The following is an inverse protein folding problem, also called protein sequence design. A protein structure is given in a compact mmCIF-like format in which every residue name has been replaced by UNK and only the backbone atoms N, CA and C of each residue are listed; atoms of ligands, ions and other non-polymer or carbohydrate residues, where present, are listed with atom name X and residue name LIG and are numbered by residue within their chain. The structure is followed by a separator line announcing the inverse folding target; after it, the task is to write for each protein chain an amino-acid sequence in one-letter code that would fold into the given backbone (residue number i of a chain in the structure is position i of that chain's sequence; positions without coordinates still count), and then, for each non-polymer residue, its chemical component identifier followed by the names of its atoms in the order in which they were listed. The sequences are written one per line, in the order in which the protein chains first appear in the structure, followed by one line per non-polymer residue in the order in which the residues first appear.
data_IF_610620701884
#
_entry.id   IF_610620701884
#
_cell.length_a   1.000
_cell.length_b   1.000
_cell.length_c   1.000
_cell.angle_alpha   90.00
_cell.angle_beta   90.00
_cell.angle_gamma   90.00
#
_symmetry.space_group_name_H-M   'P 1'
#
loop_
_entity.id
_entity.type
_entity.pdbx_description
1 polymer ?
#
# COMPACT_ATOMS: atom_id res chain seq x y z
N UNK A 1 -13.49 8.14 13.47
CA UNK A 1 -15.11 8.76 12.86
C UNK A 1 -16.08 7.68 13.10
N UNK A 2 -15.64 6.07 13.07
CA UNK A 2 -16.22 4.82 13.27
C UNK A 2 -17.12 4.47 14.52
N UNK A 3 -16.64 5.00 15.34
CA UNK A 3 -16.88 4.78 17.02
C UNK A 3 -18.38 5.78 17.38
N UNK A 4 -18.63 6.49 16.40
CA UNK A 4 -20.28 7.67 16.28
C UNK A 4 -21.14 7.02 15.65
N UNK A 5 -21.07 5.49 14.67
CA UNK A 5 -21.97 5.41 13.77
C UNK A 5 -22.80 4.26 14.57
N UNK A 6 -22.19 3.46 15.37
CA UNK A 6 -22.72 2.06 16.53
C UNK A 6 -23.55 2.42 17.48
N UNK A 7 -23.43 3.74 17.83
CA UNK A 7 -24.97 4.32 19.07
C UNK A 7 -25.85 4.62 18.28
N UNK A 8 -25.64 5.09 16.93
CA UNK A 8 -26.91 5.65 16.32
C UNK A 8 -27.74 4.49 15.78
N UNK A 9 -27.33 3.17 15.28
CA UNK A 9 -28.14 2.15 14.81
C UNK A 9 -28.74 1.92 16.43
N UNK A 10 -28.06 1.39 16.76
CA UNK A 10 -28.42 0.62 18.26
C UNK A 10 -29.37 1.59 19.07
N UNK A 11 -29.75 2.81 18.80
CA UNK A 11 -30.45 3.74 19.19
C UNK A 11 -31.50 4.05 18.83
N UNK A 12 -31.52 3.82 16.69
CA UNK A 12 -32.97 3.76 15.93
C UNK A 12 -33.40 2.47 16.02
N UNK A 13 -33.08 1.47 16.56
CA UNK A 13 -33.67 -0.22 16.91
C UNK A 13 -34.57 0.29 18.47
N UNK A 14 -33.88 0.70 18.95
CA UNK A 14 -34.68 1.30 20.40
C UNK A 14 -35.75 1.88 20.31
N UNK A 15 -36.08 3.21 19.49
CA UNK A 15 -36.48 3.95 18.93
C UNK A 15 -38.41 3.14 18.19
N UNK A 16 -37.67 2.78 17.13
CA UNK A 16 -38.44 1.56 16.21
C UNK A 16 -39.31 0.49 17.23
N UNK A 17 -38.49 0.22 18.65
CA UNK A 17 -39.27 -0.70 19.77
C UNK A 17 -40.10 -0.10 20.51
N UNK A 18 -40.51 1.34 20.40
CA UNK A 18 -41.63 1.98 21.40
C UNK A 18 -40.79 2.18 22.69
N UNK A 19 -39.69 2.40 23.13
CA UNK A 19 -39.39 2.38 24.59
C UNK A 19 -38.57 4.02 24.50
N UNK A 20 -39.84 4.93 25.32
CA UNK A 20 -38.91 6.12 25.78
C UNK A 20 -37.91 6.04 27.07
N UNK A 21 -36.47 5.71 26.20
CA UNK A 21 -35.61 5.84 27.65
C UNK A 21 -34.67 7.25 27.35
N UNK A 22 -35.11 8.48 27.67
CA UNK A 22 -34.66 10.08 27.72
C UNK A 22 -34.66 11.20 27.89
N UNK A 23 -34.46 11.74 29.06
CA UNK A 23 -35.12 13.01 29.57
C UNK A 23 -34.79 14.28 28.03
N UNK A 24 -35.31 14.97 28.64
CA UNK A 24 -35.23 16.45 27.62
C UNK A 24 -33.82 16.48 27.54
N UNK A 25 -32.67 15.96 28.29
CA UNK A 25 -31.71 16.78 28.03
C UNK A 25 -30.47 15.61 26.98
N UNK A 26 -31.04 14.57 26.73
CA UNK A 26 -30.47 13.82 25.82
C UNK A 26 -30.91 13.97 24.31
N UNK A 27 -32.29 14.02 24.44
CA UNK A 27 -32.88 14.66 23.21
C UNK A 27 -32.70 15.97 22.36
N UNK A 28 -31.83 16.75 23.59
CA UNK A 28 -31.12 17.93 23.12
C UNK A 28 -29.21 17.75 22.19
N UNK A 29 -28.92 16.48 23.36
CA UNK A 29 -27.44 16.02 22.71
C UNK A 29 -27.59 15.68 21.43
N UNK A 30 -28.93 14.83 21.03
CA UNK A 30 -28.76 13.91 20.16
C UNK A 30 -29.05 15.12 18.74
N UNK A 31 -30.14 15.90 19.20
CA UNK A 31 -30.11 16.95 17.76
C UNK A 31 -29.36 18.07 17.36
N UNK A 32 -28.34 18.39 18.60
CA UNK A 32 -27.26 19.22 18.76
C UNK A 32 -25.92 18.10 18.02
N UNK A 33 -26.33 17.16 18.00
CA UNK A 33 -24.99 16.48 17.03
C UNK A 33 -25.17 15.79 15.74
N UNK A 34 -27.10 16.15 15.56
CA UNK A 34 -27.42 15.79 14.25
C UNK A 34 -27.23 16.80 13.24
N UNK A 35 -27.57 18.19 13.65
CA UNK A 35 -27.33 19.40 13.23
C UNK A 35 -25.81 19.49 12.66
N UNK A 36 -24.79 19.35 13.71
CA UNK A 36 -23.43 19.41 13.45
C UNK A 36 -22.68 18.66 12.30
N UNK A 37 -23.62 17.21 12.38
CA UNK A 37 -22.79 16.42 11.57
C UNK A 37 -23.57 16.78 10.04
N UNK A 38 -24.56 17.22 9.93
CA UNK A 38 -25.49 17.60 8.44
C UNK A 38 -24.16 18.52 7.83
N UNK A 39 -24.32 20.03 8.64
CA UNK A 39 -23.74 20.93 8.80
C UNK A 39 -21.90 20.68 8.07
N UNK A 40 -21.18 19.89 9.10
CA UNK A 40 -19.94 18.77 8.43
C UNK A 40 -19.85 18.39 6.92
N UNK A 41 -21.23 17.66 7.11
CA UNK A 41 -21.37 16.87 5.81
C UNK A 41 -21.34 17.78 4.42
N UNK A 42 -22.14 18.94 4.67
CA UNK A 42 -22.11 19.69 3.34
C UNK A 42 -20.73 20.98 3.13
N UNK A 43 -20.54 20.93 4.11
CA UNK A 43 -19.33 21.60 4.28
C UNK A 43 -18.03 21.16 3.28
N UNK A 44 -17.69 20.15 4.30
CA UNK A 44 -16.45 19.10 3.48
C UNK A 44 -17.15 18.86 1.46
N UNK A 45 -18.34 18.61 1.75
CA UNK A 45 -19.48 18.27 -0.13
C UNK A 45 -18.73 19.30 -0.51
N UNK A 46 -19.03 20.80 0.26
CA UNK A 46 -18.75 22.09 -0.86
C UNK A 46 -17.37 22.49 -1.47
N UNK A 47 -16.63 21.90 -0.08
CA UNK A 47 -15.33 21.98 -0.43
C UNK A 47 -14.32 21.23 -1.49
N UNK A 48 -14.99 20.29 -1.41
CA UNK A 48 -14.47 18.74 -2.62
C UNK A 48 -15.18 19.07 -3.74
N UNK A 49 -16.34 19.81 -4.01
CA UNK A 49 -16.25 20.70 -5.69
C UNK A 49 -15.84 21.47 -6.19
N UNK A 50 -15.21 22.28 -5.08
CA UNK A 50 -14.91 23.43 -5.60
C UNK A 50 -13.67 23.05 -5.83
N UNK A 51 -12.70 22.42 -5.22
CA UNK A 51 -11.14 21.46 -5.51
C UNK A 51 -11.49 20.74 -6.83
N UNK A 52 -12.33 19.89 -7.34
CA UNK A 52 -12.86 19.58 -8.91
C UNK A 52 -13.14 20.48 -9.75
N UNK A 53 -13.18 21.47 -9.29
CA UNK A 53 -13.72 22.40 -10.64
C UNK A 53 -12.31 22.86 -11.28
N UNK A 54 -11.51 23.34 -10.18
CA UNK A 54 -10.31 23.85 -10.48
C UNK A 54 -9.26 23.24 -11.13
N UNK A 55 -9.20 21.80 -10.58
CA UNK A 55 -8.68 20.62 -11.52
C UNK A 55 -8.43 20.36 -13.28
N UNK A 56 -9.83 21.02 -13.52
CA UNK A 56 -9.85 20.52 -15.01
C UNK A 56 -9.73 21.76 -15.80
N UNK A 57 -8.63 22.63 -15.72
CA UNK A 57 -8.01 23.48 -16.85
C UNK A 57 -6.72 23.72 -17.63
N UNK A 58 -6.04 23.46 -18.37
CA UNK A 58 -5.36 23.71 -19.12
C UNK A 58 -4.11 22.54 -19.13
N UNK A 59 -3.76 22.25 -20.14
CA UNK A 59 -2.56 20.81 -20.28
C UNK A 59 -1.56 21.84 -21.09
N UNK A 60 -0.18 21.72 -21.03
CA UNK A 60 0.60 22.80 -22.43
C UNK A 60 1.90 21.18 -22.51
N UNK A 61 1.99 20.33 -24.05
CA UNK A 61 2.98 20.05 -23.94
C UNK A 61 4.85 20.08 -24.06
N UNK A 62 5.78 18.94 -23.79
CA UNK A 62 7.14 19.56 -24.04
C UNK A 62 7.77 18.28 -24.65
N UNK A 63 8.91 18.56 -25.18
CA UNK A 63 9.38 17.51 -26.19
C UNK A 63 10.52 16.52 -25.41
N UNK A 64 11.07 15.25 -25.83
CA UNK A 64 11.62 14.53 -25.00
C UNK A 64 12.97 14.50 -24.65
N UNK A 65 14.07 13.90 -23.70
CA UNK A 65 14.66 14.15 -23.16
C UNK A 65 15.80 12.65 -22.84
N UNK A 66 16.76 12.79 -22.95
CA UNK A 66 17.36 11.28 -23.61
C UNK A 66 18.03 10.20 -22.00
N UNK A 67 18.63 9.46 -22.36
CA UNK A 67 18.17 8.13 -21.57
C UNK A 67 18.33 7.96 -19.87
N UNK A 68 18.05 7.23 -18.96
CA UNK A 68 17.99 7.92 -18.05
C UNK A 68 18.10 6.54 -16.72
N UNK A 69 18.52 6.62 -15.81
CA UNK A 69 19.78 5.79 -15.15
C UNK A 69 18.43 4.85 -13.88
N UNK A 70 19.06 3.85 -12.85
CA UNK A 70 17.78 2.75 -12.71
C UNK A 70 17.14 3.38 -11.52
N UNK A 71 15.70 3.53 -12.66
CA UNK A 71 14.72 4.82 -11.75
C UNK A 71 14.10 4.31 -10.82
N UNK A 72 13.92 4.78 -10.06
CA UNK A 72 13.07 5.05 -8.42
C UNK A 72 11.85 4.29 -8.58
N UNK A 73 11.28 3.95 -9.85
CA UNK A 73 9.76 3.30 -9.74
C UNK A 73 9.65 3.07 -11.24
N UNK A 74 9.31 1.59 -11.61
CA UNK A 74 9.15 1.34 -12.68
C UNK A 74 7.64 0.84 -13.03
N UNK A 75 7.33 1.29 -14.52
CA UNK A 75 7.84 1.78 -15.59
C UNK A 75 8.25 3.25 -15.52
N UNK A 76 9.12 3.89 -16.67
CA UNK A 76 9.67 5.28 -16.41
C UNK A 76 8.12 6.02 -17.44
N UNK A 77 6.67 6.44 -16.94
CA UNK A 77 5.49 6.94 -17.57
C UNK A 77 5.43 8.07 -16.88
N UNK A 78 4.47 9.19 -17.60
CA UNK A 78 3.69 10.30 -17.17
C UNK A 78 3.66 10.30 -15.60
N UNK A 79 2.63 9.03 -14.86
CA UNK A 79 2.38 8.90 -13.85
C UNK A 79 3.53 8.55 -12.82
N UNK A 80 4.30 7.95 -12.92
CA UNK A 80 5.49 7.56 -12.17
C UNK A 80 6.01 9.10 -11.97
N UNK A 81 6.38 10.08 -13.35
CA UNK A 81 7.19 10.99 -12.85
C UNK A 81 6.89 11.82 -11.96
N UNK A 82 5.26 12.04 -12.52
CA UNK A 82 4.30 12.94 -11.42
C UNK A 82 4.67 12.27 -9.76
N UNK A 83 4.62 11.00 -9.33
CA UNK A 83 5.23 10.70 -8.10
C UNK A 83 6.17 10.81 -7.66
N UNK A 84 7.15 10.84 -8.46
CA UNK A 84 8.75 10.88 -8.14
C UNK A 84 8.85 12.68 -8.07
N UNK A 85 8.24 13.89 -8.62
CA UNK A 85 8.37 14.89 -8.88
C UNK A 85 7.65 15.54 -7.20
N UNK A 86 6.48 14.91 -6.80
CA UNK A 86 6.31 14.96 -5.18
C UNK A 86 7.20 14.15 -3.75
N UNK A 87 7.61 13.29 -4.59
CA UNK A 87 7.82 12.59 -2.71
C UNK A 87 9.64 12.10 -3.13
N UNK A 88 10.08 12.56 -3.97
CA UNK A 88 11.71 12.28 -3.97
C UNK A 88 11.97 13.30 -5.15
N UNK A 89 11.77 14.90 -5.03
CA UNK A 89 11.55 15.61 -6.76
C UNK A 89 12.80 15.96 -7.27
N UNK A 90 12.95 15.51 -8.02
CA UNK A 90 14.65 15.96 -8.97
C UNK A 90 15.14 17.39 -8.56
N UNK A 91 16.35 17.82 -8.51
CA UNK A 91 16.84 18.67 -7.56
C UNK A 91 16.72 19.06 -6.39
N UNK A 92 15.92 18.40 -5.54
CA UNK A 92 15.22 18.48 -4.22
C UNK A 92 17.16 19.36 -3.47
N UNK A 93 16.99 20.29 -2.59
CA UNK A 93 17.67 20.72 -1.97
C UNK A 93 17.98 20.95 -0.71
N UNK A 94 18.75 19.64 -0.24
CA UNK A 94 18.48 19.44 1.29
C UNK A 94 18.72 21.04 2.45
N UNK A 95 17.90 21.69 3.12
CA UNK A 95 17.61 22.30 3.62
C UNK A 95 19.34 22.60 4.95
N UNK A 96 19.79 23.71 5.03
CA UNK A 96 20.76 24.14 6.06
C UNK A 96 19.91 23.38 7.30
N UNK A 97 21.04 22.65 8.02
CA UNK A 97 20.33 22.20 9.10
C UNK A 97 20.67 23.10 10.46
N UNK A 98 19.37 22.95 11.29
CA UNK A 98 19.03 23.94 12.44
C UNK A 98 20.14 23.35 13.16
N UNK A 99 20.63 24.87 14.17
CA UNK A 99 21.54 24.53 15.64
C UNK A 99 21.16 23.25 16.41
N UNK A 100 19.60 23.13 16.19
CA UNK A 100 18.77 21.75 17.07
C UNK A 100 17.59 22.31 16.83
N UNK A 101 17.26 20.77 16.61
CA UNK A 101 16.11 20.65 16.28
C UNK A 101 14.94 19.75 17.50
N UNK A 102 13.93 19.59 17.58
CA UNK A 102 13.13 18.95 19.54
C UNK A 102 13.21 17.76 18.54
N UNK A 103 12.45 17.61 17.67
CA UNK A 103 12.43 16.49 16.77
C UNK A 103 13.25 15.67 15.57
N UNK A 104 13.91 14.63 15.78
CA UNK A 104 14.45 14.07 13.97
C UNK A 104 13.29 12.84 14.07
N UNK A 105 12.85 13.10 12.80
CA UNK A 105 12.52 11.71 12.46
C UNK A 105 12.78 11.29 11.18
N UNK A 106 12.97 9.74 11.41
CA UNK A 106 13.95 8.99 10.95
C UNK A 106 13.13 7.67 10.15
N UNK A 107 12.83 8.30 8.48
CA UNK A 107 11.62 7.45 7.56
C UNK A 107 10.57 8.21 7.58
N UNK A 108 10.39 8.63 5.99
CA UNK A 108 9.39 9.09 5.53
C UNK A 108 8.01 8.30 5.59
N UNK A 109 7.53 7.24 5.64
CA UNK A 109 6.75 6.57 5.84
C UNK A 109 5.26 6.73 6.54
N UNK A 110 4.00 6.71 6.65
CA UNK A 110 2.84 7.03 7.35
C UNK A 110 3.11 7.16 8.17
N UNK A 111 3.99 6.48 9.63
CA UNK A 111 4.30 6.55 10.89
C UNK A 111 5.27 8.02 11.15
N UNK A 112 6.15 8.09 10.32
CA UNK A 112 7.36 9.07 10.21
C UNK A 112 6.48 10.55 10.02
N UNK A 113 5.99 10.30 8.81
CA UNK A 113 4.84 11.83 8.47
C UNK A 113 3.81 11.90 9.22
N UNK A 114 3.38 11.23 9.66
CA UNK A 114 1.90 11.75 10.95
C UNK A 114 3.16 12.44 12.24
N UNK A 115 4.17 11.77 12.43
CA UNK A 115 4.98 12.32 13.92
C UNK A 115 5.26 13.92 13.57
N UNK A 116 5.66 13.84 12.34
CA UNK A 116 6.57 15.09 11.62
C UNK A 116 5.48 16.57 11.78
N UNK A 117 4.48 15.74 10.88
CA UNK A 117 3.37 16.41 10.54
C UNK A 117 2.71 17.10 11.96
N UNK A 118 2.26 16.31 13.33
CA UNK A 118 1.80 16.42 14.36
C UNK A 118 2.76 17.34 15.36
N UNK A 119 4.11 17.01 15.83
CA UNK A 119 4.92 17.85 16.02
C UNK A 119 4.92 19.09 15.38
N UNK A 120 5.59 19.48 14.50
CA UNK A 120 5.40 20.62 13.73
C UNK A 120 4.18 21.51 13.68
N UNK A 121 2.80 20.88 13.77
CA UNK A 121 1.64 21.63 14.23
C UNK A 121 1.54 22.13 15.96
N UNK A 122 2.26 21.50 16.58
CA UNK A 122 2.53 22.34 17.95
C UNK A 122 3.53 22.91 18.08
N UNK A 123 4.22 23.25 16.99
CA UNK A 123 5.29 24.08 16.64
C UNK A 123 6.92 24.13 17.80
N UNK A 124 7.01 22.40 17.43
CA UNK A 124 7.97 21.58 17.46
C UNK A 124 8.69 22.30 16.05
N UNK A 125 10.00 22.67 16.13
CA UNK A 125 11.31 22.65 15.29
C UNK A 125 11.84 21.14 14.66
N UNK A 126 11.31 20.68 13.45
CA UNK A 126 11.25 19.02 12.89
C UNK A 126 12.73 19.10 12.06
N UNK A 127 13.07 18.16 11.76
CA UNK A 127 13.98 17.38 10.76
C UNK A 127 13.59 16.08 10.42
N UNK A 128 12.76 15.87 9.52
CA UNK A 128 12.49 14.54 8.71
C UNK A 128 13.02 13.89 7.83
N UNK A 129 13.80 12.43 8.21
CA UNK A 129 14.85 12.11 6.95
C UNK A 129 14.35 11.61 6.37
N UNK A 130 14.18 11.20 4.87
CA UNK A 130 14.33 9.55 3.96
C UNK A 130 15.16 9.90 3.31
N UNK A 131 15.06 8.06 3.13
CA UNK A 131 16.80 7.59 2.12
C UNK A 131 16.02 7.94 0.79
N UNK A 132 14.89 7.22 0.65
CA UNK A 132 14.45 6.79 -0.66
C UNK A 132 12.82 7.89 -1.42
N UNK A 133 11.65 7.28 -1.03
CA UNK A 133 10.62 7.88 -1.11
C UNK A 133 9.64 8.30 -0.25
N UNK A 134 9.57 9.22 0.21
CA UNK A 134 8.24 9.84 0.75
C UNK A 134 7.00 9.20 0.84
N UNK A 135 6.19 9.16 1.66
CA UNK A 135 5.29 8.14 1.83
C UNK A 135 5.27 6.91 2.20
N UNK A 136 6.57 6.56 2.14
CA UNK A 136 7.06 5.46 2.27
C UNK A 136 6.30 4.08 1.62
N UNK A 137 6.12 2.66 2.08
CA UNK A 137 5.51 1.30 1.90
C UNK A 137 3.83 1.78 1.19
N UNK A 138 3.43 2.45 2.27
CA UNK A 138 2.33 2.42 2.11
C UNK A 138 1.34 3.38 0.99
N UNK A 139 1.92 4.27 0.56
CA UNK A 139 1.84 4.89 -1.00
C UNK A 139 2.68 4.38 -2.05
N UNK A 140 4.16 4.33 -1.89
CA UNK A 140 4.45 3.26 -2.88
C UNK A 140 4.25 2.53 -3.61
N UNK A 141 4.47 1.08 -2.47
CA UNK A 141 4.84 -0.42 -2.54
C UNK A 141 3.65 -1.20 -1.34
N UNK A 142 2.75 -0.58 -1.43
CA UNK A 142 1.80 -1.32 -0.36
C UNK A 142 0.38 -0.71 -1.02
N UNK A 143 -0.34 -0.12 0.55
CA UNK A 143 -2.05 0.09 0.16
C UNK A 143 -2.36 0.71 -0.74
N UNK A 144 -2.13 1.55 -1.49
CA UNK A 144 -2.19 2.32 -2.29
C UNK A 144 -1.95 1.91 -3.78
N UNK A 145 -1.26 1.17 -3.87
CA UNK A 145 -0.93 0.44 -5.28
C UNK A 145 -2.27 -1.07 -5.40
N UNK A 146 -1.66 -1.62 -4.57
CA UNK A 146 -2.72 -2.70 -3.67
C UNK A 146 -4.01 -2.45 -4.20
N UNK A 147 -4.70 -1.30 -3.48
CA UNK A 147 -6.13 -1.23 -3.07
C UNK A 147 -6.76 -0.63 -4.47
N UNK A 148 -5.84 -0.45 -5.23
CA UNK A 148 -6.22 0.22 -6.69
C UNK A 148 -6.46 -0.92 -7.59
N UNK A 149 -5.49 -2.26 -7.76
CA UNK A 149 -5.26 -3.34 -8.01
C UNK A 149 -6.43 -3.46 -7.74
N UNK A 150 -6.83 -4.21 -6.60
CA UNK A 150 -7.93 -4.73 -5.72
C UNK A 150 -9.14 -4.55 -6.29
N UNK A 151 -9.17 -3.00 -6.60
CA UNK A 151 -10.77 -2.75 -7.24
C UNK A 151 -10.84 -3.02 -8.43
N UNK A 152 -9.73 -3.10 -9.45
CA UNK A 152 -9.92 -3.28 -10.81
C UNK A 152 -10.82 -5.19 -10.87
N UNK A 153 -9.98 -5.54 -9.95
CA UNK A 153 -9.95 -6.92 -9.68
C UNK A 153 -11.30 -7.40 -9.54
N UNK A 154 -11.76 -6.83 -8.05
CA UNK A 154 -13.12 -6.60 -7.69
C UNK A 154 -14.22 -6.62 -8.90
N UNK A 155 -14.25 -5.32 -9.40
CA UNK A 155 -15.14 -4.86 -11.08
C UNK A 155 -14.96 -6.14 -11.97
N UNK A 156 -13.86 -6.83 -12.02
CA UNK A 156 -13.47 -7.76 -12.96
C UNK A 156 -14.47 -9.07 -12.98
N UNK A 157 -14.54 -9.45 -11.62
CA UNK A 157 -14.97 -10.65 -11.09
C UNK A 157 -16.33 -10.37 -10.35
N UNK A 158 -16.91 -8.57 -10.25
CA UNK A 158 -18.32 -8.84 -10.42
C UNK A 158 -18.89 -8.91 -11.27
N UNK A 159 -18.05 -8.22 -12.75
CA UNK A 159 -19.05 -8.61 -13.87
C UNK A 159 -18.79 -9.89 -14.42
N UNK A 160 -18.40 -10.97 -13.68
CA UNK A 160 -18.22 -12.56 -14.43
C UNK A 160 -19.34 -13.10 -13.32
N UNK A 161 -19.81 -12.71 -12.58
CA UNK A 161 -21.20 -13.24 -11.57
C UNK A 161 -22.30 -12.02 -11.84
N UNK A 162 -22.31 -11.48 -12.60
CA UNK A 162 -23.72 -10.60 -12.84
C UNK A 162 -24.73 -11.29 -13.23
N UNK A 163 -25.15 -12.86 -14.29
CA UNK A 163 -26.23 -13.43 -14.09
C UNK A 163 -26.78 -13.68 -12.70
N UNK A 164 -25.86 -13.90 -11.41
CA UNK A 164 -26.57 -14.27 -10.16
C UNK A 164 -27.82 -12.81 -10.01
N UNK A 165 -27.57 -11.69 -10.38
CA UNK A 165 -28.49 -10.52 -10.02
C UNK A 165 -29.47 -10.91 -11.81
N UNK A 166 -29.72 -11.43 -12.90
CA UNK A 166 -30.31 -11.62 -13.57
C UNK A 166 -29.46 -10.65 -15.06
N UNK A 167 -27.83 -10.43 -14.76
CA UNK A 167 -27.78 -9.57 -15.96
C UNK A 167 -27.40 -10.24 -16.86
N UNK A 168 -26.98 -10.31 -18.22
CA UNK A 168 -25.97 -11.14 -19.23
C UNK A 168 -24.60 -10.45 -19.19
N UNK A 169 -24.16 -10.84 -19.22
CA UNK A 169 -23.05 -10.30 -19.95
C UNK A 169 -21.46 -11.52 -20.63
N UNK A 170 -21.55 -11.31 -21.76
CA UNK A 170 -20.94 -12.39 -22.52
C UNK A 170 -19.49 -12.36 -22.71
N UNK A 171 -18.85 -11.73 -21.67
CA UNK A 171 -17.31 -12.15 -21.53
C UNK A 171 -17.08 -10.65 -20.51
N UNK A 172 -15.66 -11.47 -19.51
CA UNK A 172 -15.27 -10.24 -19.53
C UNK A 172 -13.49 -10.08 -19.78
N UNK A 173 -13.11 -9.17 -20.52
CA UNK A 173 -11.96 -8.78 -20.67
C UNK A 173 -11.24 -7.90 -19.80
N UNK A 174 -10.02 -8.32 -19.48
CA UNK A 174 -9.25 -7.52 -18.56
C UNK A 174 -7.96 -6.82 -19.10
N UNK A 175 -8.11 -5.67 -19.61
CA UNK A 175 -6.23 -5.04 -20.22
C UNK A 175 -5.95 -4.53 -18.93
N UNK A 176 -4.88 -5.35 -18.42
CA UNK A 176 -3.66 -5.75 -17.53
C UNK A 176 -2.60 -4.04 -17.47
N UNK A 177 -2.47 -4.13 -18.61
CA UNK A 177 -1.87 -2.47 -18.46
C UNK A 177 -2.60 -1.07 -18.04
N UNK A 178 -3.95 -0.96 -18.66
CA UNK A 178 -4.82 -0.35 -18.74
C UNK A 178 -5.17 -0.07 -17.09
N UNK A 179 -4.61 -1.31 -16.54
CA UNK A 179 -5.22 -1.69 -14.85
C UNK A 179 -4.36 -1.25 -13.86
N UNK A 180 -2.69 -1.33 -14.62
CA UNK A 180 -1.74 -0.77 -13.74
C UNK A 180 -1.20 0.27 -14.25
N UNK A 181 -1.77 1.29 -15.25
CA UNK A 181 -1.79 2.57 -15.81
C UNK A 181 -2.81 3.29 -14.91
N UNK A 182 -3.74 3.16 -14.84
CA UNK A 182 -4.71 3.25 -13.58
C UNK A 182 -4.04 3.53 -12.11
N UNK A 183 -3.97 2.25 -11.68
CA UNK A 183 -3.43 2.18 -10.44
C UNK A 183 -2.59 3.66 -10.66
N UNK A 184 -1.02 3.27 -11.41
CA UNK A 184 -0.02 4.71 -11.43
C UNK A 184 -0.92 5.77 -11.48
N UNK A 185 -1.38 6.20 -12.03
CA UNK A 185 -2.21 7.71 -12.08
C UNK A 185 -3.17 7.97 -10.63
N UNK A 186 -3.33 6.58 -10.29
CA UNK A 186 -4.07 7.11 -8.79
C UNK A 186 -3.44 7.30 -7.82
N UNK A 187 -2.20 6.41 -7.59
CA UNK A 187 -0.90 6.85 -6.90
C UNK A 187 -0.55 7.84 -6.99
N UNK A 188 -0.21 8.67 -8.49
CA UNK A 188 0.51 9.88 -8.87
C UNK A 188 -0.43 11.11 -7.92
N UNK A 189 -2.20 11.05 -8.30
CA UNK A 189 -3.06 11.88 -8.00
C UNK A 189 -3.01 12.12 -6.27
N UNK A 190 -2.23 10.92 -5.13
CA UNK A 190 -2.15 11.53 -3.77
C UNK A 190 -0.93 11.62 -3.11
N UNK A 191 0.06 11.49 -4.12
CA UNK A 191 1.60 11.76 -3.81
C UNK A 191 1.65 13.04 -3.47
N UNK A 192 1.04 14.08 -3.80
CA UNK A 192 1.02 15.74 -3.13
C UNK A 192 0.94 15.73 -1.43
N UNK A 193 -0.04 14.92 -0.96
CA UNK A 193 -0.41 14.71 0.43
C UNK A 193 0.63 13.89 1.33
N UNK A 194 1.61 13.03 0.84
CA UNK A 194 2.97 12.35 1.43
C UNK A 194 4.24 13.68 0.99
N UNK A 195 3.86 14.41 -0.36
CA UNK A 195 5.19 15.12 -0.68
C UNK A 195 6.21 15.69 -0.08
N UNK A 196 7.37 16.30 -0.53
CA UNK A 196 8.27 16.74 -0.11
C UNK A 196 7.65 18.23 0.28
N UNK A 197 7.08 19.05 -0.85
CA UNK A 197 6.65 20.46 -0.47
C UNK A 197 5.56 20.67 0.79
N UNK A 198 4.67 19.71 0.42
CA UNK A 198 3.65 19.66 1.77
C UNK A 198 4.25 19.56 3.01
N UNK A 199 5.51 18.92 3.47
CA UNK A 199 5.91 18.91 4.43
C UNK A 199 6.64 20.04 4.63
N UNK A 200 7.42 20.83 3.77
CA UNK A 200 7.79 22.09 3.74
C UNK A 200 7.16 23.25 4.19
N UNK A 201 5.86 23.32 3.60
CA UNK A 201 4.67 24.39 3.93
C UNK A 201 4.22 24.11 5.44
N UNK A 202 4.49 22.64 6.21
CA UNK A 202 3.84 22.50 7.59
C UNK A 202 4.82 22.59 8.37
N UNK A 203 6.24 23.41 8.23
CA UNK A 203 7.13 24.00 9.18
C UNK A 203 8.61 22.53 9.43
N UNK A 204 8.18 21.49 8.76
CA UNK A 204 9.37 20.71 8.62
C UNK A 204 10.58 20.87 7.76
N UNK A 205 12.04 20.55 8.54
CA UNK A 205 12.57 20.43 7.23
C UNK A 205 12.72 19.35 6.76
N UNK A 206 12.74 18.84 5.60
CA UNK A 206 12.88 17.62 4.57
C UNK A 206 14.33 17.83 3.95
N UNK A 207 15.09 16.23 4.58
CA UNK A 207 15.82 15.84 4.31
C UNK A 207 15.97 14.82 3.19
N UNK A 208 16.30 14.80 2.39
CA UNK A 208 15.83 13.66 1.25
C UNK A 208 17.73 12.69 1.40
N UNK A 209 17.85 11.60 2.29
CA UNK A 209 19.23 10.85 2.33
C UNK A 209 19.59 10.09 3.12
N UNK A 210 20.13 9.06 3.41
CA UNK A 210 20.43 8.45 4.27
C UNK A 210 20.95 9.10 5.68
N UNK A 211 20.19 8.30 6.83
CA UNK A 211 20.64 9.10 7.94
C UNK A 211 20.99 7.67 8.54
N UNK A 212 22.19 8.22 9.60
CA UNK A 212 22.41 7.47 10.35
C UNK A 212 22.62 7.79 12.11
N UNK A 213 22.48 7.60 12.97
CA UNK A 213 22.95 7.76 14.27
C UNK A 213 24.66 7.62 14.39
N UNK A 214 25.11 9.01 15.12
CA UNK A 214 26.40 8.83 15.63
C UNK A 214 26.40 9.25 17.07
N UNK A 215 25.14 9.37 17.65
CA UNK A 215 25.87 9.48 19.16
C UNK A 215 24.21 9.61 19.45
N UNK A 216 23.67 9.41 20.90
CA UNK A 216 22.60 9.26 21.47
C UNK A 216 21.45 10.55 21.38
N UNK A 217 22.38 11.57 20.65
CA UNK A 217 21.29 13.44 20.36
C UNK A 217 22.02 13.79 18.78
N UNK A 218 22.57 13.08 18.43
CA UNK A 218 23.04 13.28 17.08
C UNK A 218 23.15 12.53 15.64
N UNK A 219 22.50 12.79 14.78
CA UNK A 219 22.34 12.04 13.22
C UNK A 219 23.19 13.02 12.45
N UNK A 220 23.90 11.47 11.51
CA UNK A 220 24.80 12.04 10.50
C UNK A 220 23.78 11.84 9.27
N UNK A 221 23.78 13.29 8.12
CA UNK A 221 23.47 12.75 6.80
C UNK A 221 24.01 13.24 5.72
N UNK A 222 24.46 12.47 4.75
CA UNK A 222 25.33 12.98 3.81
C UNK A 222 26.47 14.32 3.75
N UNK A 223 26.95 13.65 5.36
CA UNK A 223 27.99 14.60 5.76
C UNK A 223 27.61 15.76 6.70
N UNK A 224 26.38 15.91 7.16
CA UNK A 224 26.01 17.02 7.77
C UNK A 224 25.37 16.57 9.37
N UNK A 225 25.76 17.20 10.19
CA UNK A 225 25.09 16.68 11.59
C UNK A 225 24.02 17.43 11.92
N UNK A 226 23.00 16.55 11.84
CA UNK A 226 21.62 16.91 12.88
C UNK A 226 21.89 16.54 14.60
N UNK A 227 21.68 17.58 14.92
CA UNK A 227 21.18 17.73 16.41
C UNK A 227 19.92 17.51 17.14
N UNK A 228 19.68 16.88 17.90
CA UNK A 228 18.28 16.51 18.49
C UNK A 228 17.82 16.45 19.93
N UNK A 229 16.76 16.34 20.40
CA UNK A 229 16.23 16.69 21.73
C UNK A 229 15.47 15.01 21.66
N UNK A 230 14.40 14.62 20.88
CA UNK A 230 14.09 13.57 20.60
C UNK A 230 14.41 12.76 19.11
N UNK A 231 14.12 11.45 19.19
CA UNK A 231 14.31 11.04 17.83
C UNK A 231 13.01 9.70 17.39
N UNK A 232 12.26 9.79 16.55
CA UNK A 232 11.47 8.95 16.17
C UNK A 232 11.82 7.96 15.13
N UNK A 233 12.14 6.95 15.23
CA UNK A 233 12.52 5.62 14.26
C UNK A 233 11.46 5.21 13.26
N UNK A 234 11.29 5.34 12.35
CA UNK A 234 10.01 5.11 11.46
C UNK A 234 10.30 4.13 10.20
N UNK A 235 11.50 3.82 10.32
CA UNK A 235 12.08 3.55 9.06
C UNK A 235 11.25 1.93 8.48
N UNK A 236 10.15 1.48 8.93
CA UNK A 236 9.55 0.59 8.53
C UNK A 236 10.11 -0.72 8.31
N UNK A 237 9.77 -1.71 7.33
CA UNK A 237 10.21 -2.79 7.09
C UNK A 237 10.21 -3.09 5.57
N UNK A 238 10.77 -4.03 4.78
CA UNK A 238 11.04 -4.87 3.77
C UNK A 238 10.64 -6.16 3.66
N UNK A 239 10.39 -6.54 1.84
CA UNK A 239 10.06 -7.77 1.73
C UNK A 239 12.18 -8.54 1.87
N UNK A 240 11.54 -9.78 3.02
CA UNK A 240 12.26 -11.07 3.06
C UNK A 240 11.94 -12.24 2.36
N UNK A 241 12.68 -12.22 1.34
CA UNK A 241 12.98 -13.76 0.26
C UNK A 241 13.50 -15.14 1.29
N UNK A 242 12.62 -16.08 1.39
CA UNK A 242 13.04 -17.09 2.09
C UNK A 242 13.93 -17.74 1.75
N UNK A 243 15.08 -18.40 2.46
CA UNK A 243 16.30 -18.94 1.68
C UNK A 243 16.02 -20.19 1.09
N UNK A 244 15.24 -20.01 0.05
CA UNK A 244 15.06 -21.08 -1.03
C UNK A 244 16.23 -21.51 -1.96
N UNK A 245 16.60 -22.13 -2.38
CA UNK A 245 17.82 -22.76 -2.96
C UNK A 245 17.55 -21.99 -4.78
N UNK A 246 18.12 -21.43 -5.54
CA UNK A 246 18.03 -20.95 -6.99
C UNK A 246 16.59 -20.38 -6.81
N UNK A 247 16.05 -19.28 -5.59
CA UNK A 247 15.29 -18.44 -6.19
C UNK A 247 15.44 -16.98 -6.51
N UNK A 248 16.45 -16.72 -5.93
CA UNK A 248 17.19 -15.24 -6.34
C UNK A 248 17.57 -15.60 -8.12
N UNK A 249 18.33 -16.43 -8.24
CA UNK A 249 18.70 -16.90 -9.76
C UNK A 249 17.30 -16.57 -10.42
N UNK A 250 16.48 -17.17 -10.63
CA UNK A 250 15.37 -17.53 -11.28
C UNK A 250 14.57 -16.41 -11.49
N UNK A 251 15.09 -15.19 -10.37
CA UNK A 251 14.16 -14.15 -10.15
C UNK A 251 12.12 -14.14 -9.22
N UNK A 252 12.31 -13.22 -8.43
CA UNK A 252 10.91 -13.10 -7.59
C UNK A 252 10.47 -11.57 -7.79
N UNK A 253 9.41 -11.74 -7.72
CA UNK A 253 8.60 -10.38 -7.57
C UNK A 253 8.60 -10.48 -5.67
N UNK A 254 8.43 -8.83 -5.65
CA UNK A 254 8.04 -8.63 -3.49
C UNK A 254 6.49 -7.43 -4.28
N UNK A 255 6.22 -7.12 -2.89
CA UNK A 255 5.37 -6.23 -2.83
C UNK A 255 6.09 -5.17 -3.78
N UNK A 256 7.33 -4.94 -3.36
CA UNK A 256 8.31 -3.48 -3.96
C UNK A 256 8.41 -3.83 -5.70
N UNK A 257 8.08 -4.49 -6.16
CA UNK A 257 8.59 -5.10 -7.29
C UNK A 257 7.65 -5.39 -8.31
N UNK A 258 6.56 -5.98 -7.40
CA UNK A 258 5.22 -6.23 -8.45
C UNK A 258 4.35 -5.31 -9.00
N UNK A 259 4.64 -4.47 -8.72
CA UNK A 259 3.61 -3.62 -9.16
C UNK A 259 4.08 -2.86 -10.02
N UNK A 260 5.25 -3.03 -10.63
CA UNK A 260 5.96 -2.33 -12.03
C UNK A 260 5.77 -3.17 -13.08
N UNK A 261 5.09 -4.53 -13.26
CA UNK A 261 4.71 -5.22 -14.32
C UNK A 261 3.56 -4.11 -14.99
N UNK A 262 3.88 -4.27 -16.20
CA UNK A 262 2.93 -3.67 -17.63
C UNK A 262 2.02 -4.79 -18.17
N UNK A 263 2.99 -6.22 -17.90
CA UNK A 263 1.91 -7.47 -18.51
C UNK A 263 1.54 -8.42 -17.20
N UNK A 264 0.22 -9.05 -18.17
CA UNK A 264 -0.56 -9.98 -16.93
C UNK A 264 0.71 -10.96 -17.19
N UNK A 265 1.56 -11.61 -15.78
CA UNK A 265 1.65 -12.87 -16.06
C UNK A 265 0.31 -14.29 -16.35
N UNK A 266 0.46 -14.54 -17.11
CA UNK A 266 -0.31 -15.79 -17.32
C UNK A 266 -0.33 -16.85 -16.59
N UNK A 267 0.90 -17.61 -15.52
CA UNK A 267 0.77 -18.39 -14.37
C UNK A 267 1.82 -17.43 -13.14
N UNK A 268 1.01 -17.66 -12.05
CA UNK A 268 1.76 -16.64 -11.41
C UNK A 268 1.80 -18.05 -10.19
N UNK A 269 3.20 -18.02 -9.43
CA UNK A 269 3.35 -18.55 -8.42
C UNK A 269 3.26 -17.74 -7.53
N UNK A 270 2.62 -17.59 -6.05
CA UNK A 270 2.56 -16.90 -4.81
C UNK A 270 3.41 -18.04 -3.57
N UNK A 271 4.46 -17.14 -3.13
CA UNK A 271 5.33 -18.08 -2.06
C UNK A 271 4.21 -17.18 -0.63
N UNK A 272 3.87 -17.89 0.43
CA UNK A 272 3.49 -17.33 1.64
C UNK A 272 1.73 -16.83 0.97
N UNK A 273 1.01 -17.58 1.88
CA UNK A 273 -0.60 -16.96 1.72
C UNK A 273 -1.11 -16.08 3.19
N UNK A 274 0.16 -15.34 3.72
CA UNK A 274 -0.02 -14.05 4.55
C UNK A 274 -1.08 -12.91 4.15
N UNK A 275 -1.42 -12.20 4.44
CA UNK A 275 -2.63 -10.51 4.15
C UNK A 275 -1.97 -10.54 2.78
N UNK A 276 -0.30 -10.31 2.04
CA UNK A 276 0.16 -9.73 1.30
C UNK A 276 -0.19 -10.63 0.27
N UNK A 277 0.09 -12.14 0.14
CA UNK A 277 0.09 -13.49 -0.89
C UNK A 277 -1.60 -13.67 -0.76
N UNK A 278 -2.31 -13.11 0.16
CA UNK A 278 -3.92 -13.39 -0.29
C UNK A 278 -4.52 -12.56 -0.95
N UNK A 279 -4.22 -11.45 -0.85
CA UNK A 279 -4.93 -10.05 -1.88
C UNK A 279 -4.43 -10.16 -2.82
N UNK A 280 -2.71 -10.50 -3.05
CA UNK A 280 -2.17 -10.38 -4.60
C UNK A 280 -2.58 -11.42 -5.49
N UNK A 281 -2.50 -12.83 -4.56
CA UNK A 281 -3.31 -14.28 -5.40
C UNK A 281 -4.32 -14.19 -5.83
N UNK A 282 -5.56 -13.45 -5.02
CA UNK A 282 -6.85 -12.96 -5.70
C UNK A 282 -6.98 -11.84 -6.63
N UNK A 283 -5.92 -10.60 -6.31
CA UNK A 283 -6.38 -9.91 -7.69
C UNK A 283 -5.53 -10.60 -9.26
N UNK A 284 -4.61 -11.23 -8.49
CA UNK A 284 -3.90 -11.42 -10.56
C UNK A 284 -4.81 -12.67 -11.05
N UNK A 285 -5.44 -13.90 -9.96
CA UNK A 285 -6.73 -14.54 -10.61
C UNK A 285 -7.46 -13.96 -11.23
N UNK A 286 -8.24 -12.79 -9.93
CA UNK A 286 -9.57 -12.38 -10.77
C UNK A 286 -9.25 -11.52 -12.32
N UNK A 287 -8.00 -10.98 -12.30
CA UNK A 287 -7.55 -10.38 -13.28
C UNK A 287 -7.01 -11.21 -14.74
N UNK A 288 -7.17 -12.32 -14.36
CA UNK A 288 -6.70 -13.70 -15.49
C UNK A 288 -5.63 -14.18 -15.27
N UNK A 289 -4.70 -14.11 -13.92
CA UNK A 289 -3.39 -15.38 -14.05
C UNK A 289 -4.38 -16.74 -13.36
N UNK A 290 -3.52 -17.96 -13.96
CA UNK A 290 -3.79 -19.12 -13.03
C UNK A 290 -2.52 -18.53 -11.71
N UNK A 291 -3.42 -18.84 -10.62
CA UNK A 291 -2.81 -18.88 -9.70
C UNK A 291 -2.53 -19.81 -8.95
N UNK A 292 -1.37 -20.30 -8.91
CA UNK A 292 -1.19 -21.32 -7.13
C UNK A 292 -0.15 -20.30 -6.21
N UNK A 293 -0.93 -20.40 -4.59
CA UNK A 293 -0.28 -20.22 -4.10
C UNK A 293 0.12 -21.43 -2.96
N UNK A 294 1.55 -21.10 -2.95
CA UNK A 294 2.46 -22.54 -1.77
C UNK A 294 1.97 -21.73 -0.68
N UNK A 295 1.56 -22.13 0.45
CA UNK A 295 1.71 -22.16 2.36
C UNK A 295 2.15 -23.05 2.91
N UNK A 296 3.63 -22.62 3.34
CA UNK A 296 3.89 -23.79 4.53
C UNK A 296 2.69 -24.10 5.76
N UNK A 297 2.53 -23.26 6.26
CA UNK A 297 1.39 -23.70 7.60
C UNK A 297 -0.10 -24.32 6.99
N UNK A 298 -0.78 -24.68 8.09
CA UNK A 298 -1.84 -25.57 7.55
C UNK A 298 -2.96 -24.66 7.22
N UNK A 299 -3.12 -23.29 7.33
CA UNK A 299 -4.34 -22.52 7.24
C UNK A 299 -3.78 -21.35 6.22
N UNK A 300 -3.90 -20.27 5.38
CA UNK A 300 -4.19 -19.67 4.95
C UNK A 300 -3.87 -18.27 6.14
N UNK A 301 -3.49 -17.22 5.94
CA UNK A 301 -3.41 -16.29 7.31
C UNK A 301 -3.11 -16.37 8.60
N UNK A 302 -1.92 -17.66 8.64
CA UNK A 302 -1.44 -18.14 9.66
C UNK A 302 -1.46 -17.70 11.21
N UNK A 303 -1.97 -16.40 11.31
CA UNK A 303 -1.58 -15.59 12.11
C UNK A 303 -3.52 -15.09 12.95
N UNK A 304 -4.03 -15.31 12.05
CA UNK A 304 -5.55 -15.20 12.34
C UNK A 304 -6.46 -16.26 12.38
N UNK A 305 -7.49 -16.05 13.30
CA UNK A 305 -8.30 -17.17 13.72
C UNK A 305 -9.08 -17.83 12.72
N UNK A 306 -9.01 -19.87 13.05
CA UNK A 306 -9.18 -20.43 11.86
C UNK A 306 -10.26 -20.47 11.82
N UNK A 307 -11.36 -19.95 11.83
CA UNK A 307 -13.07 -20.11 11.51
C UNK A 307 -12.82 -19.00 10.20
N UNK A 308 -12.13 -17.62 10.51
CA UNK A 308 -12.47 -16.16 9.87
C UNK A 308 -11.18 -16.48 8.89
N UNK A 309 -9.93 -17.29 8.55
CA UNK A 309 -9.28 -17.70 7.75
C UNK A 309 -9.96 -19.24 6.63
N UNK A 310 -10.82 -19.66 7.27
CA UNK A 310 -11.34 -20.63 6.77
C UNK A 310 -12.47 -20.10 5.56
N UNK A 311 -13.24 -18.51 5.85
CA UNK A 311 -13.92 -18.35 5.21
C UNK A 311 -13.02 -17.44 4.23
N UNK A 312 -12.09 -16.80 4.11
CA UNK A 312 -10.67 -16.00 3.29
C UNK A 312 -10.88 -17.87 2.13
N UNK A 313 -10.15 -18.54 2.90
CA UNK A 313 -9.74 -19.82 2.04
C UNK A 313 -10.65 -20.27 1.02
N UNK A 314 -12.03 -20.21 1.67
CA UNK A 314 -13.51 -21.19 0.50
C UNK A 314 -13.07 -19.49 -0.49
N UNK A 315 -13.49 -17.98 -0.50
CA UNK A 315 -13.37 -17.79 -1.05
C UNK A 315 -12.39 -17.48 -1.80
N UNK A 316 -11.28 -17.32 -1.77
CA UNK A 316 -9.55 -17.79 -2.78
C UNK A 316 -10.11 -18.88 -3.45
N UNK A 317 -10.17 -19.69 -3.55
CA UNK A 317 -10.55 -21.56 -3.82
C UNK A 317 -12.04 -21.15 -4.68
N UNK A 318 -12.92 -20.46 -4.63
CA UNK A 318 -13.88 -20.28 -5.64
C UNK A 318 -13.68 -19.28 -6.89
N UNK A 319 -12.77 -17.90 -6.32
CA UNK A 319 -11.93 -16.98 -7.07
C UNK A 319 -11.02 -17.83 -8.09
N UNK A 320 -10.88 -19.15 -7.75
CA UNK A 320 -10.22 -19.81 -9.07
C UNK A 320 -8.77 -19.99 -8.10
N UNK A 321 -8.09 -19.35 -7.06
CA UNK A 321 -6.79 -19.55 -6.54
C UNK A 321 -6.49 -21.24 -6.34
N UNK A 322 -5.70 -21.73 -6.51
CA UNK A 322 -5.00 -22.91 -6.05
C UNK A 322 -4.14 -22.94 -4.94
N UNK A 323 -4.62 -23.57 -4.06
CA UNK A 323 -3.97 -23.18 -2.71
C UNK A 323 -3.69 -24.23 -1.91
N UNK A 324 -2.04 -24.70 -1.68
CA UNK A 324 -1.66 -25.96 -1.31
C UNK A 324 -1.15 -25.24 0.18
N UNK A 325 -1.55 -25.80 1.23
CA UNK A 325 -1.20 -25.94 1.96
C UNK A 325 -0.27 -26.61 3.10
N UNK A 326 0.65 -26.95 3.89
CA UNK A 326 1.68 -27.48 4.35
C UNK A 326 3.24 -27.71 3.10
N UNK A 327 3.13 -26.88 2.07
CA UNK A 327 4.13 -26.98 1.62
C UNK A 327 5.48 -26.63 2.01
N UNK A 328 5.96 -27.30 1.40
CA UNK A 328 7.54 -27.36 1.85
C UNK A 328 8.51 -26.89 0.54
N UNK A 329 8.82 -25.70 0.24
CA UNK A 329 9.76 -25.25 -1.01
C UNK A 329 10.81 -25.84 -0.73
N UNK A 330 11.41 -27.04 -1.38
CA UNK A 330 12.42 -27.35 -1.65
C UNK A 330 14.04 -26.50 -2.83
N UNK A 331 13.53 -25.97 -3.80
CA UNK A 331 14.20 -24.93 -4.48
C UNK A 331 13.22 -24.23 -5.60
N UNK A 332 13.94 -23.64 -6.21
CA UNK A 332 13.69 -22.55 -7.53
C UNK A 332 14.75 -23.45 -8.25
N UNK A 333 13.91 -23.36 -9.63
CA UNK A 333 14.94 -23.75 -11.16
C UNK A 333 14.63 -23.19 -12.42
N UNK A 334 15.34 -22.68 -12.99
CA UNK A 334 14.52 -22.17 -14.63
C UNK A 334 14.66 -22.97 -15.76
N UNK A 335 13.31 -23.59 -15.63
CA UNK A 335 13.76 -24.78 -16.98
C UNK A 335 13.06 -23.87 -18.75
N UNK A 336 13.47 -24.04 -19.55
CA UNK A 336 14.00 -22.94 -20.56
C UNK A 336 13.22 -21.73 -20.17
N UNK A 337 12.17 -21.49 -21.04
CA UNK A 337 11.38 -19.82 -20.56
C UNK A 337 10.63 -20.13 -19.22
N UNK A 338 10.48 -21.17 -18.48
CA UNK A 338 9.61 -21.51 -17.23
C UNK A 338 10.42 -21.30 -16.11
N UNK A 339 9.65 -20.89 -14.99
CA UNK A 339 10.28 -20.67 -13.68
C UNK A 339 9.34 -21.83 -12.92
N UNK A 340 10.34 -22.47 -12.29
CA UNK A 340 9.78 -23.85 -11.43
C UNK A 340 10.01 -24.00 -10.18
N UNK A 341 8.96 -24.08 -9.12
CA UNK A 341 9.04 -24.21 -7.71
C UNK A 341 8.66 -25.80 -7.97
N UNK A 342 9.90 -26.74 -6.89
CA UNK A 342 9.93 -27.65 -6.40
C UNK A 342 9.44 -27.62 -5.25
N UNK A 343 8.70 -28.12 -4.75
CA UNK A 343 8.21 -28.61 -3.70
C UNK A 343 7.61 -29.78 -2.82
N UNK A 344 7.27 -30.04 -1.15
CA UNK A 344 6.83 -30.99 -1.13
C UNK A 344 5.58 -30.93 -0.21
N UNK A 345 4.86 -31.48 -0.22
CA UNK A 345 3.33 -31.29 0.50
C UNK A 345 2.48 -32.40 0.38
N UNK A 346 2.24 -32.83 1.49
CA UNK A 346 1.50 -34.33 2.01
C UNK A 346 2.14 -35.93 1.67
N UNK A 347 3.80 -35.69 1.75
CA UNK A 347 4.40 -37.03 1.86
C UNK A 347 4.67 -36.46 0.19
N UNK A 348 4.20 -36.03 -0.68
CA UNK A 348 4.92 -35.88 -1.88
C UNK A 348 5.41 -35.23 -2.73
N UNK A 349 6.49 -35.41 -3.41
CA UNK A 349 7.02 -34.07 -4.56
C UNK A 349 6.24 -34.08 -5.47
N UNK A 350 6.06 -32.71 -5.66
CA UNK A 350 5.39 -32.15 -6.98
C UNK A 350 6.19 -30.66 -7.29
N UNK A 351 5.54 -30.19 -8.52
CA UNK A 351 6.34 -29.05 -9.20
C UNK A 351 5.31 -27.98 -9.72
N UNK A 352 5.46 -26.39 -9.72
CA UNK A 352 4.55 -25.83 -10.59
C UNK A 352 5.56 -24.94 -11.07
N UNK A 353 5.13 -25.09 -12.42
CA UNK A 353 5.79 -23.94 -13.29
C UNK A 353 4.83 -22.87 -13.86
N UNK A 354 5.79 -21.52 -13.82
CA UNK A 354 4.90 -20.54 -13.55
C UNK A 354 6.44 -19.40 -14.48
N UNK A 355 5.12 -18.28 -14.74
CA UNK A 355 5.83 -17.29 -15.70
C UNK A 355 7.19 -16.35 -14.92
N UNK A 356 6.02 -15.81 -13.60
CA UNK A 356 6.28 -15.15 -12.38
C UNK A 356 5.84 -16.32 -11.30
N UNK A 357 7.47 -15.51 -10.05
CA UNK A 357 7.16 -16.35 -8.49
C UNK A 357 6.71 -14.55 -7.78
N UNK A 358 5.84 -14.84 -7.13
CA UNK A 358 5.79 -13.65 -5.98
C UNK A 358 5.74 -13.99 -4.70
N UNK A 359 6.75 -13.56 -4.11
CA UNK A 359 7.42 -14.05 -2.41
C UNK A 359 6.36 -13.07 -1.79
N UNK A 360 5.29 -13.53 -1.01
CA UNK A 360 4.79 -13.23 0.16
C UNK A 360 4.86 -13.42 1.33
N UNK A 361 6.23 -13.97 2.12
CA UNK A 361 6.41 -14.48 2.97
C UNK A 361 6.96 -14.24 4.21
N UNK A 362 6.43 -12.76 3.92
CA UNK A 362 7.21 -11.99 5.21
C UNK A 362 7.74 -10.75 5.58
N UNK A 363 7.71 -9.87 6.44
CA UNK A 363 8.63 -8.62 6.07
C UNK A 363 9.60 -8.61 7.24
N UNK A 364 10.96 -7.91 7.24
CA UNK A 364 11.88 -7.69 8.46
C UNK A 364 12.26 -6.05 8.42
N UNK A 365 11.95 -5.69 9.82
CA UNK A 365 12.13 -4.51 10.21
C UNK A 365 13.40 -3.53 9.52
N UNK A 366 13.66 -2.67 9.25
CA UNK A 366 14.44 -1.81 8.42
C UNK A 366 15.62 -1.06 9.82
N UNK A 367 16.40 -1.99 10.15
CA UNK A 367 17.27 -1.49 11.69
C UNK A 367 18.76 -1.48 10.89
N UNK A 368 19.31 -2.12 9.63
CA UNK A 368 20.46 -2.43 9.37
C UNK A 368 21.24 -0.78 9.34
N UNK A 369 22.10 -0.48 9.75
CA UNK A 369 23.01 0.90 9.26
C UNK A 369 22.69 1.88 10.11
N UNK A 370 21.41 1.81 10.62
CA UNK A 370 20.72 2.78 11.60
C UNK A 370 21.52 3.47 12.71
#
# INVERSE_FOLDING_TARGET
MYVYLGSLVTSLTELAAGRPSGGALQQAFYFGGLVATVAVTLYVTRVARRALADATGNEAHAEPAPPVPPSLVQPDDEHNRVLISHVHPPGWTNPTPAARYDLVVVGGGTAGLVSAAGAAGLGARVALVERHLLGGDCLNVGCVPSKAMIAAARTAATARETSAFGVGVSGVDVDFAAVMERMRRLRAGIAPHDGAERFTRLGVDVFLGEGRFTGRATLEMEGRRLTFTRAVIATGARATAPPIPGLEEVGYLTNETVFWLTELPRRLAVIGAGPIGCELAQAFCRLGSRVTALEMLPQVLGKEDPDAAAVVERRLRADGVAIVLGARIERAERRGRDKVLVYEAGGARREVACDAILVGAGRAPNVEGL
#
